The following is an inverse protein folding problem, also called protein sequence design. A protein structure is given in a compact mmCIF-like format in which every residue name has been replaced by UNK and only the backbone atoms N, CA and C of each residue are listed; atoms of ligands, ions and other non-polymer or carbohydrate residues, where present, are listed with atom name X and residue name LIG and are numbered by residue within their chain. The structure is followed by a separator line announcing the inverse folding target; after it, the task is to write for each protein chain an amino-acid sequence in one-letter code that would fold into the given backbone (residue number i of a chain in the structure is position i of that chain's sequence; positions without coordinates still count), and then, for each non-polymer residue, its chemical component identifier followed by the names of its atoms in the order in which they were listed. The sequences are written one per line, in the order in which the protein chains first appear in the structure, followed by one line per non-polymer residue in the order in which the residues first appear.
data_IF_703950282394
#
_entry.id   IF_703950282394
#
_cell.length_a   1.000
_cell.length_b   1.000
_cell.length_c   1.000
_cell.angle_alpha   90.00
_cell.angle_beta   90.00
_cell.angle_gamma   90.00
#
_symmetry.space_group_name_H-M   'P 1'
#
loop_
_entity.id
_entity.type
_entity.pdbx_description
1 polymer ?
#
# COMPACT_ATOMS: atom_id res chain seq x y z
N UNK A 1 -2.27 28.83 48.78
CA UNK A 1 -2.21 27.23 49.01
C UNK A 1 -3.91 25.97 49.10
N UNK A 2 -3.82 25.59 48.61
CA UNK A 2 -4.46 24.07 48.77
C UNK A 2 -3.95 22.94 49.33
N UNK A 3 -4.61 22.08 50.42
CA UNK A 3 -4.22 21.47 51.28
C UNK A 3 -4.54 20.07 51.12
N UNK A 4 -4.55 18.67 50.12
CA UNK A 4 -4.89 17.68 49.94
C UNK A 4 -3.90 16.39 50.25
N UNK A 5 -4.88 15.61 51.06
CA UNK A 5 -3.89 14.59 51.41
C UNK A 5 -2.71 14.57 51.52
N UNK A 6 -1.84 15.53 53.01
CA UNK A 6 -0.82 15.34 52.51
C UNK A 6 0.38 16.39 52.05
N UNK A 7 -0.64 16.67 50.48
CA UNK A 7 0.31 17.76 49.58
C UNK A 7 -0.32 19.17 49.93
N UNK A 8 0.68 20.24 49.72
CA UNK A 8 0.68 21.39 49.48
C UNK A 8 0.29 21.78 48.33
N UNK A 9 -0.70 22.04 47.56
CA UNK A 9 -0.51 23.24 46.04
C UNK A 9 -0.80 24.16 46.32
N UNK A 10 -0.35 25.17 45.21
CA UNK A 10 -0.69 26.39 44.97
C UNK A 10 -2.41 26.37 44.34
N UNK A 11 -2.95 27.55 44.80
CA UNK A 11 -4.70 27.81 44.61
C UNK A 11 -5.08 26.96 43.27
N UNK A 12 -4.76 27.26 42.09
CA UNK A 12 -4.77 26.63 40.81
C UNK A 12 -4.12 25.32 40.64
N UNK A 13 -3.66 24.91 41.80
CA UNK A 13 -3.36 22.96 41.73
C UNK A 13 -2.16 23.29 40.23
N UNK A 14 -1.51 23.96 40.09
CA UNK A 14 -0.51 23.52 39.12
C UNK A 14 0.94 23.40 39.49
N UNK A 15 1.11 23.31 41.03
CA UNK A 15 2.58 23.31 41.34
C UNK A 15 2.35 22.77 42.95
N UNK A 16 3.29 21.74 42.91
CA UNK A 16 3.50 21.04 44.51
C UNK A 16 4.40 21.72 45.06
N UNK A 17 3.79 22.76 46.08
CA UNK A 17 4.38 23.75 47.25
C UNK A 17 5.51 22.60 48.18
N UNK A 18 5.09 21.81 49.29
CA UNK A 18 5.57 20.74 49.89
C UNK A 18 4.41 19.66 49.80
N UNK A 19 5.11 18.22 50.09
CA UNK A 19 4.66 17.32 50.86
C UNK A 19 5.07 17.52 51.98
N UNK A 20 3.87 16.43 52.94
CA UNK A 20 4.60 16.42 54.58
C UNK A 20 5.84 15.14 54.90
N UNK A 21 6.99 14.95 55.22
CA UNK A 21 7.62 14.51 55.65
C UNK A 21 7.12 12.66 56.01
N UNK A 22 5.84 12.38 56.38
CA UNK A 22 5.31 11.86 57.06
C UNK A 22 4.91 10.47 56.00
N UNK A 23 4.84 11.01 54.80
CA UNK A 23 4.36 10.80 53.64
C UNK A 23 5.66 9.28 53.35
N UNK A 24 4.60 8.62 52.68
CA UNK A 24 5.49 6.67 52.41
C UNK A 24 4.49 6.04 51.39
N UNK A 25 5.22 5.09 50.83
CA UNK A 25 4.82 4.53 49.69
C UNK A 25 5.09 4.97 48.17
N UNK A 26 4.40 4.87 47.75
CA UNK A 26 3.84 5.36 46.39
C UNK A 26 2.94 6.72 46.39
N UNK A 27 4.22 7.86 45.91
CA UNK A 27 3.40 9.36 45.76
C UNK A 27 3.20 9.20 44.37
N UNK A 28 2.14 9.60 43.61
CA UNK A 28 1.56 9.76 42.34
C UNK A 28 1.14 10.93 42.16
N UNK A 29 2.17 12.08 41.20
CA UNK A 29 1.74 13.48 41.34
C UNK A 29 0.33 13.11 39.95
N UNK A 30 -0.42 14.25 40.23
CA UNK A 30 -1.94 13.97 39.47
C UNK A 30 -1.34 14.93 38.00
N UNK A 31 -2.26 14.22 36.76
CA UNK A 31 -1.71 15.13 35.81
C UNK A 31 -2.81 16.39 36.15
N UNK A 32 -2.18 17.52 35.21
CA UNK A 32 -2.25 18.89 35.59
C UNK A 32 -1.27 19.60 36.35
N UNK A 33 -0.74 19.08 36.98
CA UNK A 33 0.39 19.35 38.05
C UNK A 33 1.78 19.74 36.86
N UNK A 34 2.44 20.52 36.71
CA UNK A 34 3.48 20.96 35.89
C UNK A 34 4.77 21.23 36.46
N UNK A 35 5.09 21.65 37.91
CA UNK A 35 6.19 21.70 38.89
C UNK A 35 5.70 21.15 40.12
N UNK A 36 7.18 20.39 40.73
CA UNK A 36 7.91 20.28 41.95
C UNK A 36 8.73 21.63 42.56
N UNK A 37 8.00 22.66 43.71
CA UNK A 37 8.91 23.66 43.70
C UNK A 37 9.94 23.12 44.63
N UNK A 38 11.19 24.17 44.76
CA UNK A 38 12.01 23.81 46.00
C UNK A 38 12.04 23.31 46.93
N UNK A 39 12.71 22.00 47.33
CA UNK A 39 12.24 21.13 48.67
C UNK A 39 10.79 20.30 49.00
N UNK A 40 10.23 20.42 47.57
CA UNK A 40 9.09 20.15 47.32
C UNK A 40 8.62 18.73 48.70
N UNK A 41 9.29 17.47 48.45
CA UNK A 41 9.67 16.42 48.63
C UNK A 41 10.99 16.56 49.66
N UNK A 42 11.70 17.49 50.20
CA UNK A 42 12.57 17.33 51.07
C UNK A 42 12.47 16.46 52.27
N UNK A 43 12.99 15.52 52.83
CA UNK A 43 13.19 14.62 54.33
C UNK A 43 11.68 13.87 53.95
N UNK A 44 11.09 13.56 52.42
CA UNK A 44 10.21 12.60 52.65
C UNK A 44 10.51 11.14 52.85
N UNK A 45 11.38 10.94 53.67
CA UNK A 45 12.57 9.65 53.88
C UNK A 45 11.44 7.94 53.54
N UNK A 46 10.09 8.07 53.95
CA UNK A 46 9.36 7.02 53.37
C UNK A 46 8.74 6.71 51.82
N UNK A 47 8.61 7.82 50.95
CA UNK A 47 8.60 7.64 49.62
C UNK A 47 9.43 6.43 48.84
N UNK A 48 8.63 5.48 48.34
CA UNK A 48 9.70 4.32 48.09
C UNK A 48 9.51 4.41 46.24
N UNK A 49 8.63 5.25 45.73
CA UNK A 49 8.63 5.19 44.29
C UNK A 49 7.72 6.84 43.97
N UNK A 50 8.21 7.27 43.37
CA UNK A 50 7.27 8.94 42.83
C UNK A 50 6.87 8.70 41.18
N UNK A 51 5.71 9.32 41.15
CA UNK A 51 5.55 9.24 39.70
C UNK A 51 5.11 10.21 38.98
N UNK A 52 5.59 10.83 38.14
CA UNK A 52 5.52 11.75 37.39
C UNK A 52 4.48 12.06 36.38
N UNK A 53 3.56 13.05 36.10
CA UNK A 53 2.63 13.22 35.31
C UNK A 53 2.88 13.62 33.68
N UNK A 54 2.60 13.45 32.86
CA UNK A 54 2.74 13.93 31.14
C UNK A 54 2.85 15.31 31.39
N UNK A 55 2.51 16.32 32.45
CA UNK A 55 2.04 17.78 32.64
C UNK A 55 4.18 18.22 32.35
N UNK A 56 4.31 17.34 33.98
CA UNK A 56 5.09 17.91 34.44
C UNK A 56 6.66 18.34 33.76
N UNK A 57 6.96 19.80 33.90
CA UNK A 57 7.89 20.75 33.07
C UNK A 57 9.61 20.79 33.82
N UNK A 58 8.86 20.67 35.57
CA UNK A 58 9.76 21.62 36.13
C UNK A 58 10.12 20.95 37.89
N UNK A 59 11.17 20.73 38.45
CA UNK A 59 11.59 20.17 39.36
C UNK A 59 12.62 21.30 39.87
N UNK A 60 12.06 21.70 41.35
CA UNK A 60 13.03 22.50 41.47
C UNK A 60 14.29 22.05 42.32
N UNK A 61 14.92 23.11 43.11
CA UNK A 61 16.45 23.05 44.00
C UNK A 61 16.22 22.12 44.93
N UNK A 62 16.73 20.99 44.89
CA UNK A 62 17.03 19.99 46.14
C UNK A 62 15.29 19.35 46.06
N UNK A 63 14.94 19.57 45.09
CA UNK A 63 12.75 19.21 45.13
C UNK A 63 12.68 17.14 45.71
N UNK A 64 13.67 16.52 45.83
CA UNK A 64 13.52 15.77 46.15
C UNK A 64 14.81 15.02 47.43
N UNK A 65 15.24 15.77 48.03
CA UNK A 65 16.59 16.09 48.76
C UNK A 65 16.06 14.91 49.95
N UNK A 66 17.21 13.79 50.39
CA UNK A 66 17.21 13.14 51.49
C UNK A 66 15.62 12.37 51.66
N UNK A 67 15.49 11.95 50.37
CA UNK A 67 14.09 10.91 50.00
C UNK A 67 14.91 9.32 50.15
N UNK A 68 15.78 8.99 51.41
CA UNK A 68 16.35 7.73 51.72
C UNK A 68 15.92 6.31 50.86
N UNK A 69 13.98 6.14 50.88
CA UNK A 69 13.73 5.10 50.65
C UNK A 69 13.45 5.63 48.94
N UNK A 70 13.80 6.41 48.35
CA UNK A 70 13.38 6.49 46.96
C UNK A 70 13.65 5.52 46.02
N UNK A 71 13.67 4.11 45.47
CA UNK A 71 13.99 3.48 44.51
C UNK A 71 13.61 3.09 43.64
N UNK A 72 12.43 4.73 42.72
CA UNK A 72 11.78 4.48 41.67
C UNK A 72 11.30 5.98 41.35
N UNK A 73 11.75 6.33 40.31
CA UNK A 73 11.26 7.87 39.36
C UNK A 73 10.46 6.78 38.20
N UNK A 74 9.49 7.14 38.15
CA UNK A 74 8.64 7.08 36.91
C UNK A 74 7.84 7.97 36.38
N UNK A 75 8.51 8.54 35.08
CA UNK A 75 8.11 9.47 34.39
C UNK A 75 7.45 9.41 33.21
N UNK A 76 6.01 9.72 33.22
CA UNK A 76 5.18 9.81 31.98
C UNK A 76 5.88 11.00 30.53
N UNK A 77 6.20 12.14 30.88
CA UNK A 77 6.82 12.93 30.02
C UNK A 77 7.86 12.44 28.92
N UNK A 78 7.49 12.77 27.51
CA UNK A 78 8.45 12.47 26.86
C UNK A 78 9.49 13.32 26.90
N UNK A 79 9.66 14.73 27.19
CA UNK A 79 10.79 15.56 27.22
C UNK A 79 11.19 15.66 28.81
N UNK A 80 12.30 15.57 29.26
CA UNK A 80 12.96 15.36 30.50
C UNK A 80 12.44 16.89 30.83
N UNK A 81 11.38 16.92 32.45
CA UNK A 81 11.43 18.12 33.11
C UNK A 81 12.92 18.69 33.62
N UNK A 82 12.53 20.01 33.01
CA UNK A 82 14.08 20.80 33.72
C UNK A 82 13.72 20.64 35.54
N UNK A 83 15.55 20.19 35.77
CA UNK A 83 15.68 19.99 37.02
C UNK A 83 16.72 21.01 37.68
N UNK A 84 16.13 21.72 38.99
CA UNK A 84 16.95 22.52 39.86
C UNK A 84 18.66 21.92 40.30
N UNK A 85 18.91 23.20 41.06
CA UNK A 85 20.29 22.09 41.88
C UNK A 85 20.36 21.37 42.90
N UNK A 86 20.90 19.76 42.74
CA UNK A 86 21.56 18.86 43.59
C UNK A 86 19.56 18.50 43.64
N UNK A 87 18.97 17.78 42.81
CA UNK A 87 17.30 17.64 43.10
C UNK A 87 17.17 16.04 43.87
N UNK A 88 18.50 15.45 44.11
CA UNK A 88 18.27 14.42 44.67
C UNK A 88 19.64 14.20 45.94
N UNK A 89 20.01 15.63 46.43
CA UNK A 89 20.99 15.46 47.11
C UNK A 89 20.34 14.77 48.43
N UNK A 90 21.36 14.11 49.08
CA UNK A 90 21.35 13.16 50.09
C UNK A 90 20.43 11.99 49.94
N UNK A 91 19.92 11.77 49.09
CA UNK A 91 19.78 10.85 48.09
C UNK A 91 20.22 8.92 47.47
N UNK A 92 19.89 7.96 47.62
CA UNK A 92 20.56 6.91 47.11
C UNK A 92 20.32 6.82 45.64
N UNK A 93 21.43 7.82 45.04
CA UNK A 93 21.43 7.98 43.26
C UNK A 93 21.52 6.76 42.67
N UNK A 94 22.74 6.28 43.35
CA UNK A 94 23.45 5.14 42.41
C UNK A 94 22.17 3.54 42.26
N UNK A 95 21.27 3.67 43.50
CA UNK A 95 20.22 2.53 43.54
C UNK A 95 18.49 2.80 42.89
N UNK A 96 18.49 4.33 42.48
CA UNK A 96 17.20 5.04 42.00
C UNK A 96 16.89 4.12 40.71
N UNK A 97 15.98 3.66 40.11
CA UNK A 97 15.48 3.21 38.91
C UNK A 97 15.18 4.13 38.14
N UNK A 98 15.53 4.71 37.38
CA UNK A 98 14.32 5.57 36.69
C UNK A 98 13.55 5.03 35.79
N UNK A 99 12.83 5.59 35.49
CA UNK A 99 11.92 4.67 34.45
C UNK A 99 10.65 5.96 33.13
N UNK A 100 10.99 5.62 32.01
CA UNK A 100 10.95 7.10 31.23
C UNK A 100 10.07 6.02 30.16
N UNK A 101 9.83 7.25 29.33
CA UNK A 101 8.62 6.56 27.83
C UNK A 101 9.99 5.31 27.27
N UNK A 102 8.94 4.43 26.10
CA UNK A 102 9.50 4.30 25.73
C UNK A 102 10.41 5.10 24.39
N UNK A 103 11.48 5.32 23.75
CA UNK A 103 12.29 5.71 22.81
C UNK A 103 12.62 6.61 23.66
N UNK A 104 12.60 7.17 24.63
CA UNK A 104 13.37 8.62 25.40
C UNK A 104 14.73 8.41 26.20
N UNK A 105 15.00 7.04 26.31
CA UNK A 105 16.02 6.55 27.17
C UNK A 105 17.15 7.84 27.17
N UNK A 106 17.33 7.84 25.67
CA UNK A 106 18.60 8.81 25.27
C UNK A 106 18.27 10.07 25.52
N UNK A 107 17.20 10.54 25.45
CA UNK A 107 16.61 12.13 25.81
C UNK A 107 16.93 12.23 27.51
N UNK A 108 16.87 10.93 28.18
CA UNK A 108 16.49 11.19 29.94
C UNK A 108 18.19 11.35 30.01
N UNK A 109 19.49 10.96 29.41
CA UNK A 109 20.86 10.70 29.41
C UNK A 109 21.61 11.89 30.87
N UNK A 110 21.70 11.69 32.02
CA UNK A 110 22.31 12.43 33.06
C UNK A 110 21.16 13.20 33.16
N UNK A 111 19.90 12.92 33.10
CA UNK A 111 18.89 13.56 34.49
C UNK A 111 18.98 13.61 35.72
N UNK A 112 18.51 14.43 36.46
CA UNK A 112 18.51 14.60 37.80
C UNK A 112 20.00 13.62 38.26
N UNK A 113 21.08 13.58 37.27
CA UNK A 113 22.01 12.87 38.03
C UNK A 113 21.99 11.06 38.30
N UNK A 114 20.88 10.83 37.66
CA UNK A 114 20.67 9.67 37.62
C UNK A 114 21.74 8.61 36.69
N UNK A 115 22.51 7.41 37.28
CA UNK A 115 23.22 6.99 36.40
C UNK A 115 22.56 6.31 34.94
N UNK A 116 23.24 6.27 33.70
CA UNK A 116 22.42 5.81 32.47
C UNK A 116 21.85 4.17 32.58
N UNK A 117 22.63 3.57 32.65
CA UNK A 117 22.63 1.93 33.49
C UNK A 117 21.28 1.86 34.21
N UNK A 118 20.99 2.61 35.53
CA UNK A 118 19.72 2.81 35.65
C UNK A 118 18.41 3.23 35.02
N UNK A 119 18.72 4.06 33.60
CA UNK A 119 17.10 4.23 32.85
C UNK A 119 16.39 2.91 32.47
N UNK A 120 15.53 2.83 32.74
CA UNK A 120 14.95 1.83 32.31
C UNK A 120 13.44 2.74 31.10
N UNK A 121 13.38 2.15 30.03
CA UNK A 121 11.66 2.45 29.07
C UNK A 121 10.76 1.63 29.70
N UNK A 122 9.61 2.00 29.77
CA UNK A 122 8.52 1.45 30.04
C UNK A 122 7.52 1.85 29.02
N UNK A 123 6.24 1.04 28.73
CA UNK A 123 5.03 1.54 27.73
C UNK A 123 5.45 0.51 26.54
N UNK A 124 4.82 0.69 25.50
CA UNK A 124 4.86 -0.06 24.17
C UNK A 124 4.18 1.09 23.19
N UNK A 125 4.54 0.73 21.86
CA UNK A 125 4.48 1.62 20.58
C UNK A 125 3.85 0.00 19.75
N UNK A 126 2.64 0.47 19.42
CA UNK A 126 1.79 -0.03 18.48
C UNK A 126 1.34 0.41 17.11
N UNK A 127 2.21 0.19 15.86
CA UNK A 127 2.52 0.71 14.70
C UNK A 127 1.37 -0.24 13.48
N UNK A 128 0.47 0.43 13.10
CA UNK A 128 0.04 -0.18 11.80
C UNK A 128 1.03 -0.65 10.65
N UNK A 129 0.87 -1.67 10.26
CA UNK A 129 1.64 -1.64 8.97
C UNK A 129 1.15 -0.90 7.91
N UNK A 130 2.10 -0.36 7.14
CA UNK A 130 2.15 -0.13 5.46
C UNK A 130 1.49 -1.02 5.29
N UNK A 131 0.25 -0.84 3.67
CA UNK A 131 -0.41 -2.36 3.22
C UNK A 131 -0.40 -1.57 1.55
N UNK A 132 -0.50 -2.41 0.78
CA UNK A 132 -1.21 -2.10 -0.75
C UNK A 132 -1.85 -2.85 -1.37
N UNK A 133 -3.17 -2.51 -2.29
CA UNK A 133 -3.87 -3.12 -3.04
C UNK A 133 -4.04 -2.22 -4.08
N UNK A 134 -4.62 -2.91 -5.48
CA UNK A 134 -4.96 -2.61 -6.12
C UNK A 134 -6.39 -1.64 -6.37
N UNK A 135 -6.54 -0.60 -7.43
CA UNK A 135 -8.04 0.13 -7.24
C UNK A 135 -8.88 -1.20 -7.67
N UNK A 136 -10.30 -0.91 -6.97
CA UNK A 136 -11.33 -1.91 -7.23
C UNK A 136 -11.22 -2.75 -6.35
N UNK A 137 -9.86 -3.45 -5.72
CA UNK A 137 -9.84 -4.73 -4.54
C UNK A 137 -10.25 -4.14 -3.18
N UNK A 138 -10.78 -4.88 -2.38
CA UNK A 138 -11.06 -4.76 -1.11
C UNK A 138 -10.31 -4.22 -0.22
N UNK A 139 -9.82 -3.49 0.78
CA UNK A 139 -9.19 -3.46 1.54
C UNK A 139 -8.60 -4.44 2.49
N UNK A 140 -7.41 -5.03 2.80
CA UNK A 140 -6.58 -6.14 3.25
C UNK A 140 -6.78 -5.76 4.75
N UNK A 141 -6.76 -6.85 5.44
CA UNK A 141 -6.92 -6.83 6.90
C UNK A 141 -5.84 -6.17 7.28
N UNK A 142 -6.19 -5.09 7.97
CA UNK A 142 -4.77 -4.69 8.80
C UNK A 142 -4.39 -4.93 9.53
N UNK A 143 -3.02 -5.32 9.97
CA UNK A 143 -2.07 -5.36 10.60
C UNK A 143 -1.16 -4.30 11.35
N UNK A 144 -1.03 -5.08 12.51
CA UNK A 144 -0.24 -4.38 13.29
C UNK A 144 1.24 -4.95 14.12
N UNK A 145 2.33 -4.33 14.39
CA UNK A 145 3.21 -4.85 15.29
C UNK A 145 3.69 -3.80 16.55
N UNK A 146 3.58 -4.42 17.68
CA UNK A 146 4.21 -4.34 18.99
C UNK A 146 5.70 -3.81 19.43
N UNK A 147 5.86 -3.04 19.99
CA UNK A 147 7.44 -2.98 20.59
C UNK A 147 6.99 -2.46 21.82
N UNK A 148 7.86 -2.81 22.79
CA UNK A 148 8.02 -2.67 24.55
C UNK A 148 6.81 -3.98 24.66
N UNK A 149 6.52 -3.30 26.31
CA UNK A 149 5.86 -4.28 27.08
C UNK A 149 4.34 -5.04 26.69
N UNK A 150 4.55 -5.68 27.67
CA UNK A 150 2.78 -6.59 27.30
C UNK A 150 1.64 -5.70 27.63
N UNK A 151 0.55 -5.72 27.23
CA UNK A 151 -0.75 -5.20 27.07
C UNK A 151 -1.47 -5.24 26.94
N UNK A 152 -2.82 -5.32 28.15
CA UNK A 152 -3.83 -5.75 27.56
C UNK A 152 -4.76 -4.84 26.63
N UNK A 153 -6.28 -5.75 25.66
CA UNK A 153 -6.91 -5.16 25.11
C UNK A 153 -6.40 -5.08 23.54
N UNK A 154 -7.20 -4.57 22.49
CA UNK A 154 -7.19 -4.92 21.01
C UNK A 154 -7.10 -3.19 20.97
N UNK A 155 -6.39 -2.58 19.81
CA UNK A 155 -6.55 -0.94 19.19
C UNK A 155 -7.57 -1.70 18.00
N UNK A 156 -8.27 -0.29 18.12
CA UNK A 156 -8.98 0.16 17.05
C UNK A 156 -8.43 0.36 15.51
N UNK A 157 -8.53 0.02 14.26
CA UNK A 157 -8.16 0.04 12.81
C UNK A 157 -9.18 0.53 11.98
N UNK A 158 -8.94 1.84 11.67
CA UNK A 158 -10.02 2.56 10.99
C UNK A 158 -9.10 2.87 9.58
N UNK A 159 -9.75 2.71 8.31
CA UNK A 159 -9.41 3.19 6.93
C UNK A 159 -10.79 3.63 6.19
N UNK A 160 -10.93 4.97 5.85
CA UNK A 160 -12.02 6.03 5.15
C UNK A 160 -11.71 5.10 3.34
N UNK A 161 -10.48 4.81 3.17
CA UNK A 161 -10.55 4.67 1.46
C UNK A 161 -11.17 3.29 1.56
N UNK A 162 -11.99 2.53 0.67
CA UNK A 162 -13.03 1.89 0.22
C UNK A 162 -12.65 1.30 -1.63
N UNK A 163 -13.20 0.20 -1.94
CA UNK A 163 -12.82 -0.22 -3.12
C UNK A 163 -13.04 0.62 -4.25
N UNK A 164 -13.57 1.94 -4.20
CA UNK A 164 -14.16 3.10 -5.48
C UNK A 164 -12.88 3.96 -5.26
N UNK A 165 -12.27 3.88 -4.03
CA UNK A 165 -11.15 5.19 -3.86
C UNK A 165 -9.92 5.06 -4.78
N UNK A 166 -9.58 6.25 -5.48
CA UNK A 166 -8.82 6.46 -6.46
C UNK A 166 -7.18 5.69 -5.79
N UNK A 167 -6.55 5.70 -7.25
CA UNK A 167 -5.36 6.00 -6.94
C UNK A 167 -4.73 6.77 -6.42
N UNK A 168 -3.98 6.26 -4.87
CA UNK A 168 -3.00 7.21 -4.09
C UNK A 168 -2.69 6.57 -2.78
N UNK A 169 -2.60 7.43 -1.94
CA UNK A 169 -2.27 7.23 -0.39
C UNK A 169 -3.48 7.61 0.59
N UNK A 170 -3.91 6.84 1.20
CA UNK A 170 -4.42 6.94 2.56
C UNK A 170 -3.94 6.74 3.79
N UNK A 171 -4.61 7.29 5.05
CA UNK A 171 -4.23 6.80 6.09
C UNK A 171 -5.13 6.16 6.90
N UNK A 172 -4.28 5.13 7.69
CA UNK A 172 -5.21 3.71 8.35
C UNK A 172 -4.50 4.55 9.68
N UNK A 173 -5.87 4.92 10.16
CA UNK A 173 -5.94 5.13 11.65
C UNK A 173 -5.88 4.04 12.51
N UNK A 174 -5.50 4.60 14.35
CA UNK A 174 -4.90 3.35 14.72
C UNK A 174 -6.19 4.55 16.35
N UNK A 175 -7.20 3.72 16.84
CA UNK A 175 -7.91 4.30 18.05
C UNK A 175 -7.21 3.32 19.17
N UNK A 176 -7.03 3.62 20.54
CA UNK A 176 -6.54 2.29 22.03
C UNK A 176 -8.05 1.43 21.29
N UNK A 177 -9.38 1.69 20.98
CA UNK A 177 -10.26 0.46 20.89
C UNK A 177 -10.19 0.04 22.59
N UNK A 178 -10.10 -0.74 22.95
CA UNK A 178 -10.35 -1.63 24.45
C UNK A 178 -9.13 -1.39 25.24
N UNK A 179 -8.13 -0.88 24.58
CA UNK A 179 -6.61 -0.64 25.48
C UNK A 179 -7.16 0.25 26.58
N UNK A 180 -6.90 0.21 27.89
CA UNK A 180 -6.73 1.46 28.51
C UNK A 180 -5.51 1.63 29.52
N UNK A 181 -4.64 0.90 28.95
CA UNK A 181 -3.08 1.41 29.04
C UNK A 181 -3.10 2.80 28.61
N UNK A 182 -2.75 4.01 28.71
CA UNK A 182 -2.48 5.28 27.96
C UNK A 182 -0.76 5.91 28.26
N UNK A 183 -0.45 4.58 28.36
CA UNK A 183 0.94 5.26 28.16
C UNK A 183 1.75 4.05 27.14
N UNK A 184 0.70 3.53 26.39
CA UNK A 184 0.96 2.82 24.78
C UNK A 184 0.84 4.08 24.17
N UNK A 185 1.43 4.25 23.08
CA UNK A 185 1.89 4.72 21.81
C UNK A 185 1.49 4.40 20.19
N UNK A 186 0.21 5.12 19.62
CA UNK A 186 -0.34 4.20 18.40
C UNK A 186 0.10 4.87 17.10
N UNK A 187 0.65 4.70 16.53
CA UNK A 187 1.13 4.84 15.43
C UNK A 187 0.79 4.28 14.18
N UNK A 188 -0.32 5.42 13.50
CA UNK A 188 -1.11 4.72 12.22
C UNK A 188 -0.16 4.33 10.76
N UNK A 189 -0.89 3.69 10.22
CA UNK A 189 0.12 3.61 8.96
C UNK A 189 -0.44 3.57 7.27
N UNK A 190 -0.18 3.60 6.63
CA UNK A 190 -0.82 4.22 4.94
C UNK A 190 -1.26 3.31 4.24
N UNK A 191 -1.90 3.10 3.37
CA UNK A 191 -2.68 2.17 2.59
C UNK A 191 -2.49 2.85 1.03
N UNK A 192 -1.87 2.18 0.15
CA UNK A 192 -1.44 2.59 -1.01
C UNK A 192 -2.70 1.89 -2.06
N UNK A 193 -2.98 2.88 -2.54
CA UNK A 193 -4.00 2.21 -3.86
C UNK A 193 -2.92 2.58 -5.17
N UNK A 194 -3.04 1.09 -5.86
CA UNK A 194 -2.06 1.17 -7.06
C UNK A 194 -3.11 1.00 -7.98
N UNK A 195 -2.38 1.32 -9.33
CA UNK A 195 -3.43 1.42 -10.25
C UNK A 195 -3.36 -0.45 -10.46
N UNK A 196 -5.04 -0.57 -11.51
CA UNK A 196 -5.08 -2.18 -11.29
C UNK A 196 -4.75 -2.14 -13.30
N UNK A 197 -4.74 -3.45 -13.32
CA UNK A 197 -4.48 -3.66 -14.62
C UNK A 197 -5.57 -3.86 -15.62
N UNK A 198 -5.24 -3.12 -16.30
CA UNK A 198 -6.73 -3.34 -17.65
C UNK A 198 -5.75 -4.10 -18.92
N UNK A 199 -6.22 -4.98 -19.27
CA UNK A 199 -5.94 -5.88 -20.13
C UNK A 199 -6.75 -5.74 -21.61
N UNK A 200 -5.75 -5.21 -22.51
CA UNK A 200 -6.49 -4.81 -23.66
C UNK A 200 -5.57 -5.30 -24.64
N UNK A 201 -6.84 -6.14 -25.71
CA UNK A 201 -6.30 -7.40 -26.32
C UNK A 201 -7.52 -6.73 -28.22
N UNK A 202 -7.06 -7.22 -29.62
CA UNK A 202 -7.47 -7.50 -30.95
C UNK A 202 -7.35 -9.07 -31.40
N UNK A 203 -8.70 -9.12 -31.79
CA UNK A 203 -9.23 -10.27 -32.58
C UNK A 203 -8.15 -10.16 -33.80
N UNK A 204 -7.60 -11.58 -34.18
CA UNK A 204 -6.71 -11.75 -35.61
C UNK A 204 -7.61 -11.95 -36.40
N UNK A 205 -7.74 -11.10 -37.50
CA UNK A 205 -8.34 -10.68 -38.89
C UNK A 205 -7.69 -11.34 -39.52
N UNK A 206 -8.54 -11.28 -40.95
CA UNK A 206 -7.85 -11.54 -42.32
C UNK A 206 -8.25 -10.79 -43.41
N UNK A 207 -7.68 -10.82 -44.26
CA UNK A 207 -7.89 -9.91 -45.93
C UNK A 207 -7.09 -10.78 -47.31
N UNK A 208 -7.55 -10.71 -48.25
CA UNK A 208 -7.03 -10.33 -49.44
C UNK A 208 -6.07 -9.38 -49.69
N UNK A 209 -4.96 -9.91 -50.36
CA UNK A 209 -3.81 -8.80 -51.22
C UNK A 209 -4.59 -7.81 -52.20
N UNK A 210 -4.00 -6.54 -51.77
CA UNK A 210 -4.68 -5.57 -52.30
C UNK A 210 -5.93 -5.18 -51.46
N UNK A 211 -6.55 -5.37 -51.04
CA UNK A 211 -7.42 -4.81 -49.74
C UNK A 211 -7.31 -3.92 -48.98
N UNK A 212 -8.13 -2.91 -48.35
CA UNK A 212 -7.52 -2.16 -47.15
C UNK A 212 -7.37 -2.92 -46.06
N UNK A 213 -6.91 -2.85 -45.09
CA UNK A 213 -6.73 -3.42 -43.74
C UNK A 213 -8.43 -3.15 -42.86
N UNK A 214 -9.01 -4.32 -42.29
CA UNK A 214 -9.73 -4.18 -41.75
C UNK A 214 -9.93 -3.30 -40.69
N UNK A 215 -10.86 -2.89 -40.11
CA UNK A 215 -10.85 -1.86 -38.50
C UNK A 215 -10.57 -2.88 -36.87
N UNK A 216 -9.53 -2.48 -36.32
CA UNK A 216 -8.91 -3.50 -35.67
C UNK A 216 -9.86 -3.53 -34.52
N UNK A 217 -11.30 -3.57 -33.99
CA UNK A 217 -11.95 -3.88 -32.54
C UNK A 217 -11.02 -4.26 -31.72
N UNK A 218 -11.29 -3.63 -30.39
CA UNK A 218 -10.33 -3.55 -29.15
C UNK A 218 -11.60 -4.12 -28.71
N UNK A 219 -11.04 -4.92 -27.56
CA UNK A 219 -11.54 -5.81 -25.89
C UNK A 219 -10.43 -5.32 -25.23
N UNK A 220 -11.40 -4.73 -24.19
CA UNK A 220 -11.02 -4.72 -22.53
C UNK A 220 -11.23 -5.78 -21.37
N UNK A 221 -10.58 -5.76 -20.65
CA UNK A 221 -10.69 -6.65 -19.65
C UNK A 221 -9.83 -5.92 -18.40
N UNK A 222 -10.55 -6.30 -17.36
CA UNK A 222 -9.85 -5.75 -15.94
C UNK A 222 -10.64 -4.65 -15.13
N UNK A 223 -11.96 -3.89 -16.42
CA UNK A 223 -12.19 -2.68 -15.20
C UNK A 223 -12.43 -3.48 -14.04
N UNK A 224 -12.72 -2.57 -12.83
CA UNK A 224 -13.19 -2.38 -11.93
C UNK A 224 -14.19 -1.63 -11.49
N UNK A 225 -15.43 -1.88 -10.67
CA UNK A 225 -16.65 -1.48 -9.64
C UNK A 225 -17.45 -1.33 -11.26
N UNK A 226 -17.84 -2.14 -11.65
CA UNK A 226 -18.30 -1.78 -13.19
C UNK A 226 -18.47 -0.64 -14.16
N UNK A 227 -16.98 -0.83 -14.01
CA UNK A 227 -16.30 0.36 -14.83
C UNK A 227 -16.41 0.13 -16.32
N UNK A 228 -16.39 1.31 -17.53
CA UNK A 228 -16.04 0.98 -18.82
C UNK A 228 -15.48 1.40 -19.38
N UNK A 229 -15.13 1.27 -20.80
CA UNK A 229 -14.39 2.62 -21.91
C UNK A 229 -14.29 3.66 -21.37
N UNK A 230 -15.49 4.77 -20.86
CA UNK A 230 -15.51 5.90 -20.46
C UNK A 230 -14.98 6.68 -19.21
N UNK A 231 -14.34 5.82 -18.21
CA UNK A 231 -13.17 6.21 -17.44
C UNK A 231 -12.03 6.12 -18.35
N UNK A 232 -11.68 6.55 -19.39
CA UNK A 232 -10.01 6.37 -20.32
C UNK A 232 -10.05 7.79 -20.61
N UNK A 233 -8.85 8.19 -20.48
CA UNK A 233 -8.99 10.02 -20.61
C UNK A 233 -7.88 10.05 -22.21
N UNK A 234 -7.28 8.60 -22.15
CA UNK A 234 -6.91 8.44 -23.98
C UNK A 234 -7.21 7.35 -24.19
N UNK A 235 -7.95 6.87 -25.04
CA UNK A 235 -8.11 5.26 -25.80
C UNK A 235 -6.72 4.98 -26.55
N UNK A 236 -6.69 3.78 -26.21
CA UNK A 236 -5.47 3.03 -26.90
C UNK A 236 -6.23 2.69 -28.28
N UNK A 237 -5.03 2.41 -29.50
CA UNK A 237 -5.10 2.46 -30.56
C UNK A 237 -4.36 1.15 -31.23
N UNK A 238 -5.27 0.58 -32.03
CA UNK A 238 -4.10 -0.32 -32.55
C UNK A 238 -3.79 -0.31 -34.68
N UNK A 239 -2.88 -0.79 -34.46
CA UNK A 239 -2.21 -0.41 -35.92
C UNK A 239 -1.32 -1.99 -36.17
N UNK A 240 -0.85 -1.74 -37.77
CA UNK A 240 -0.11 -2.81 -38.08
C UNK A 240 0.94 -1.90 -38.90
N UNK A 241 1.99 -3.02 -39.39
CA UNK A 241 3.02 -2.61 -40.27
C UNK A 241 2.36 -3.08 -41.87
N UNK A 242 1.27 -3.84 -41.85
CA UNK A 242 0.60 -3.86 -43.56
C UNK A 242 0.00 -2.96 -43.74
N UNK A 243 0.39 -2.33 -44.94
CA UNK A 243 -0.60 -1.50 -45.88
C UNK A 243 -1.41 -2.50 -46.85
N UNK A 244 -2.04 -1.89 -47.85
CA UNK A 244 -2.84 -2.18 -48.92
C UNK A 244 -2.15 -3.42 -49.68
N UNK A 245 -0.85 -2.47 -50.26
CA UNK A 245 0.30 -3.12 -51.09
C UNK A 245 0.96 -4.32 -50.30
N UNK A 246 0.96 -4.60 -49.13
CA UNK A 246 1.82 -5.87 -48.31
C UNK A 246 1.60 -7.35 -49.07
N UNK A 247 2.54 -7.99 -49.18
CA UNK A 247 2.02 -9.50 -49.57
C UNK A 247 1.45 -10.27 -48.63
N UNK A 248 0.80 -11.31 -49.52
CA UNK A 248 1.01 -12.29 -48.42
C UNK A 248 1.91 -13.02 -47.50
N UNK A 249 0.78 -13.04 -46.05
CA UNK A 249 1.95 -13.01 -44.53
C UNK A 249 1.16 -13.03 -43.55
N UNK A 250 1.25 -13.46 -42.61
CA UNK A 250 1.30 -12.74 -40.93
C UNK A 250 1.83 -11.83 -40.99
N UNK A 251 0.95 -10.55 -40.09
CA UNK A 251 1.69 -9.22 -39.64
C UNK A 251 1.00 -9.37 -37.96
N UNK A 252 2.20 -8.02 -37.44
CA UNK A 252 1.21 -8.16 -36.16
C UNK A 252 0.04 -6.98 -35.96
N UNK A 253 -0.31 -7.03 -35.25
CA UNK A 253 -1.41 -6.08 -34.77
C UNK A 253 -1.19 -5.40 -33.28
N UNK A 254 0.01 -4.34 -33.31
CA UNK A 254 0.10 -4.00 -32.31
C UNK A 254 -0.75 -3.00 -31.57
N UNK A 255 -1.44 -3.00 -30.26
CA UNK A 255 -1.99 -1.94 -29.75
C UNK A 255 -1.20 -1.37 -28.74
N UNK A 256 -0.88 0.40 -28.72
CA UNK A 256 -0.68 1.47 -27.90
C UNK A 256 -1.45 2.84 -27.73
N UNK A 257 -0.41 3.34 -26.98
CA UNK A 257 -1.25 4.15 -26.11
C UNK A 257 -1.96 3.67 -24.94
N UNK A 258 -3.04 4.96 -24.74
CA UNK A 258 -4.06 4.85 -23.63
C UNK A 258 -3.36 5.39 -22.21
N UNK A 259 -4.63 6.14 -21.92
CA UNK A 259 -4.46 6.79 -20.35
C UNK A 259 -5.61 6.61 -19.45
N UNK A 260 -5.11 6.47 -18.16
CA UNK A 260 -6.08 5.77 -17.42
C UNK A 260 -5.99 6.84 -15.67
N UNK A 261 -6.76 7.52 -15.63
CA UNK A 261 -6.25 7.43 -13.76
C UNK A 261 -5.91 6.33 -12.73
N UNK A 262 -6.69 5.41 -12.85
CA UNK A 262 -6.90 3.90 -11.87
C UNK A 262 -6.39 3.06 -12.73
N UNK A 263 -5.80 2.92 -13.57
CA UNK A 263 -5.02 1.36 -14.67
C UNK A 263 -4.29 1.79 -15.14
N UNK A 264 -3.22 1.13 -15.07
CA UNK A 264 -1.99 0.52 -16.01
C UNK A 264 -2.55 -0.38 -17.48
N UNK A 265 -1.93 -0.38 -18.18
CA UNK A 265 -2.33 -0.99 -19.27
C UNK A 265 -1.33 -2.62 -19.64
N UNK A 266 -1.58 -3.53 -20.30
CA UNK A 266 -1.41 -4.47 -20.70
C UNK A 266 -1.93 -5.00 -22.04
N UNK A 267 -1.07 -5.24 -23.12
CA UNK A 267 -1.53 -5.35 -24.49
C UNK A 267 -1.36 -6.48 -24.62
N UNK A 268 -2.25 -7.16 -25.22
CA UNK A 268 -1.87 -8.93 -26.42
C UNK A 268 -2.43 -8.33 -27.51
N UNK A 269 -1.11 -8.51 -28.48
CA UNK A 269 -1.26 -8.62 -29.80
C UNK A 269 -2.21 -9.24 -30.49
N UNK A 270 -2.81 -8.82 -31.69
CA UNK A 270 -3.26 -9.59 -32.43
C UNK A 270 -2.33 -10.04 -33.99
N UNK A 271 -3.25 -10.78 -34.72
CA UNK A 271 -2.54 -11.23 -36.52
C UNK A 271 -3.70 -10.45 -37.47
N UNK A 272 -3.23 -10.35 -38.35
CA UNK A 272 -3.41 -10.16 -39.50
C UNK A 272 -2.91 -10.72 -40.83
N UNK A 273 -3.86 -11.98 -41.44
CA UNK A 273 -3.42 -12.59 -42.13
C UNK A 273 -3.60 -12.45 -43.84
N UNK A 274 -3.06 -12.01 -44.18
CA UNK A 274 -3.31 -11.04 -45.72
C UNK A 274 -2.72 -12.93 -46.80
N UNK A 275 -3.76 -13.14 -47.04
CA UNK A 275 -4.20 -14.02 -48.44
C UNK A 275 -3.99 -13.70 -49.47
N UNK A 276 -3.54 -14.47 -50.43
CA UNK A 276 -2.80 -14.77 -51.36
C UNK A 276 -4.39 -14.10 -52.64
N UNK A 277 -4.34 -12.82 -53.07
CA UNK A 277 -5.62 -12.86 -54.17
C UNK A 277 -5.73 -14.19 -54.67
N UNK A 278 -7.32 -15.01 -54.91
CA UNK A 278 -7.37 -16.01 -55.66
C UNK A 278 -6.89 -15.80 -56.79
N UNK A 279 -6.24 -15.99 -57.40
CA UNK A 279 -5.59 -15.84 -58.84
C UNK A 279 -6.46 -16.88 -59.64
N UNK A 280 -7.56 -16.38 -60.35
CA UNK A 280 -7.79 -17.58 -61.54
C UNK A 280 -6.21 -17.67 -62.72
N UNK A 281 -5.84 -18.91 -61.90
CA UNK A 281 -4.42 -19.30 -62.83
C UNK A 281 -5.18 -19.65 -64.44
N UNK A 282 -5.45 -18.98 -65.26
CA UNK A 282 -5.47 -19.85 -66.92
C UNK A 282 -4.90 -21.05 -66.88
N UNK A 283 -4.52 -22.29 -67.33
CA UNK A 283 -3.85 -23.05 -67.87
C UNK A 283 -3.47 -22.91 -68.93
N UNK A 284 -2.13 -22.35 -68.71
CA UNK A 284 -1.19 -21.81 -70.02
C UNK A 284 -1.54 -23.68 -71.14
N UNK A 285 -2.09 -23.41 -72.26
CA UNK A 285 -2.02 -24.53 -73.22
C UNK A 285 -0.60 -24.93 -73.63
N UNK A 286 0.04 -24.71 -72.95
CA UNK A 286 1.63 -25.11 -73.35
C UNK A 286 2.20 -26.61 -72.52
N UNK A 287 1.29 -26.92 -71.69
CA UNK A 287 1.53 -28.28 -71.38
C UNK A 287 1.06 -29.62 -71.68
N UNK A 288 0.95 -29.54 -73.06
CA UNK A 288 0.37 -30.55 -73.72
C UNK A 288 1.25 -31.68 -73.57
N UNK A 289 1.35 -32.64 -72.77
CA UNK A 289 2.25 -33.96 -72.36
C UNK A 289 1.62 -34.97 -71.50
N UNK A 290 0.61 -34.62 -71.35
CA UNK A 290 -0.16 -36.16 -71.12
C UNK A 290 -1.96 -35.27 -70.50
N UNK A 291 -2.96 -36.25 -70.87
CA UNK A 291 -4.39 -35.94 -70.72
C UNK A 291 -4.82 -36.05 -69.24
N UNK A 292 -4.72 -34.76 -68.26
CA UNK A 292 -4.94 -34.80 -67.18
C UNK A 292 -6.73 -34.94 -66.63
N UNK A 293 -6.95 -35.48 -65.52
CA UNK A 293 -8.24 -35.60 -65.38
C UNK A 293 -9.07 -33.94 -64.92
N UNK A 294 -10.00 -33.78 -65.40
CA UNK A 294 -10.67 -32.85 -64.68
C UNK A 294 -11.77 -33.02 -64.12
N UNK A 295 -12.35 -32.90 -63.01
CA UNK A 295 -13.24 -33.17 -61.63
C UNK A 295 -13.98 -31.81 -62.03
N UNK A 296 -15.46 -31.80 -61.69
CA UNK A 296 -16.58 -31.18 -61.48
C UNK A 296 -16.17 -30.10 -59.78
N UNK A 297 -16.55 -28.90 -59.45
CA UNK A 297 -16.54 -28.15 -58.23
C UNK A 297 -16.78 -29.05 -56.98
N UNK A 298 -17.54 -30.21 -57.39
CA UNK A 298 -18.08 -31.04 -56.22
C UNK A 298 -17.81 -32.66 -56.19
N UNK A 299 -16.15 -32.63 -56.96
CA UNK A 299 -15.17 -33.64 -57.01
C UNK A 299 -15.70 -34.91 -57.87
N UNK A 300 -16.81 -34.54 -59.03
CA UNK A 300 -17.07 -35.56 -59.87
C UNK A 300 -16.34 -35.62 -60.93
N UNK A 301 -15.59 -36.75 -61.79
CA UNK A 301 -14.84 -36.58 -62.55
C UNK A 301 -16.13 -36.04 -64.25
N UNK A 302 -15.55 -35.06 -64.98
CA UNK A 302 -16.11 -34.97 -65.78
C UNK A 302 -15.58 -34.58 -67.52
N UNK A 303 -14.00 -35.27 -67.01
CA UNK A 303 -13.35 -35.32 -68.44
C UNK A 303 -12.14 -35.71 -68.32
N UNK A 304 -11.22 -35.29 -69.25
CA UNK A 304 -9.81 -35.02 -69.40
C UNK A 304 -9.35 -33.55 -69.74
N UNK A 305 -8.08 -32.97 -70.09
CA UNK A 305 -7.71 -31.78 -70.45
C UNK A 305 -7.78 -31.93 -71.77
N UNK A 306 -7.82 -32.85 -72.81
CA UNK A 306 -8.36 -32.98 -74.26
C UNK A 306 -9.46 -32.68 -74.34
N UNK A 307 -10.72 -32.88 -73.44
CA UNK A 307 -11.84 -32.32 -73.53
C UNK A 307 -12.25 -31.32 -72.90
N UNK A 308 -11.25 -30.68 -72.68
CA UNK A 308 -12.02 -29.51 -71.87
C UNK A 308 -12.75 -28.04 -72.68
N UNK A 309 -12.50 -28.00 -73.94
CA UNK A 309 -12.76 -26.92 -74.79
C UNK A 309 -14.51 -27.64 -75.19
N UNK A 310 -14.59 -28.76 -74.69
CA UNK A 310 -16.38 -29.53 -75.13
C UNK A 310 -17.24 -29.42 -73.85
N UNK A 311 -16.60 -29.00 -72.71
CA UNK A 311 -17.34 -28.77 -71.31
C UNK A 311 -18.20 -27.79 -70.99
N UNK A 312 -19.32 -28.04 -70.73
CA UNK A 312 -20.31 -26.77 -70.32
C UNK A 312 -19.44 -25.34 -69.71
N UNK A 313 -19.53 -24.38 -70.06
CA UNK A 313 -19.06 -23.19 -69.38
C UNK A 313 -18.82 -23.17 -67.78
N UNK A 314 -17.82 -23.01 -67.04
CA UNK A 314 -18.25 -23.54 -65.90
C UNK A 314 -17.24 -23.34 -65.00
N UNK A 315 -16.66 -23.63 -63.51
CA UNK A 315 -15.85 -23.89 -62.83
C UNK A 315 -15.42 -25.19 -62.74
N UNK A 316 -13.89 -25.67 -62.92
CA UNK A 316 -13.74 -27.59 -63.14
C UNK A 316 -12.26 -27.30 -62.00
N UNK A 317 -11.98 -28.43 -61.54
CA UNK A 317 -10.50 -28.16 -60.67
C UNK A 317 -9.41 -29.79 -61.92
N UNK A 318 -8.69 -29.07 -62.49
CA UNK A 318 -7.27 -30.20 -63.04
C UNK A 318 -6.03 -29.71 -62.05
N UNK A 319 -5.87 -30.88 -61.66
CA UNK A 319 -3.91 -30.77 -60.70
C UNK A 319 -4.71 -30.48 -59.53
N UNK A 320 -5.78 -30.08 -58.62
CA UNK A 320 -5.73 -29.19 -57.52
C UNK A 320 -5.83 -27.96 -57.60
N UNK A 321 -5.68 -27.44 -59.54
CA UNK A 321 -5.61 -25.86 -59.47
C UNK A 321 -7.72 -25.82 -60.25
N UNK A 322 -8.16 -24.66 -59.54
CA UNK A 322 -9.08 -24.12 -60.91
C UNK A 322 -9.27 -23.56 -62.09
N UNK A 323 -9.81 -24.08 -62.93
CA UNK A 323 -9.41 -24.24 -64.19
C UNK A 323 -11.38 -23.06 -64.96
N UNK A 324 -11.54 -22.14 -65.36
CA UNK A 324 -12.75 -21.40 -65.60
C UNK A 324 -12.59 -21.68 -67.48
N UNK A 325 -13.59 -23.03 -68.01
CA UNK A 325 -14.39 -22.87 -69.16
C UNK A 325 -14.98 -21.95 -69.23
N UNK A 326 -15.05 -20.48 -70.12
CA UNK A 326 -15.46 -19.75 -71.05
C UNK A 326 -16.74 -20.49 -71.83
#
# INVERSE_FOLDING_TARGET
FVYDNGIFYTKDRKEIISVVPSAKGDLVVAEGITTLRNYALAGCIGIKRLVLPTTITNLGNESMAGCHSLAEIKVFAQQPPKVGKDPLLSSRINSIILRVPIDTKKTYRGWAGIPYKNIKEFGSIVTVRNTVRAYGEANPKFGYSVRGEYFEGKPEITCEANEKSPVGKYDIRIDYGTITDKSIQLVGGVLTVDKATLTVSTDNVTRQEGKPNPEFVLHYRGFANGENEQVLTVRPTASTTATEASPAGEYDIVISGGEAQNYKFTYKKGKLTVLTAAGINHADASDAAKPQTVYSVSGAKVGTTASLSSLPRGVYIVNNKKVVVK
#
